data_IF_664494298741
#
_entry.id   IF_664494298741
#
_cell.length_a   1.000
_cell.length_b   1.000
_cell.length_c   1.000
_cell.angle_alpha   90.00
_cell.angle_beta   90.00
_cell.angle_gamma   90.00
#
_symmetry.space_group_name_H-M   'P 1'
#
loop_
_entity.id
_entity.type
_entity.pdbx_description
1 polymer ?
#
# COMPACT_ATOMS: atom_id res chain seq x y z
N UNK A 1 -14.68 -16.81 -2.58
CA UNK A 1 -13.84 -16.18 -2.09
C UNK A 1 -11.83 -15.90 -2.10
N UNK A 2 -11.96 -17.49 -3.42
CA UNK A 2 -10.53 -16.88 -3.62
C UNK A 2 -9.48 -15.97 -4.63
N UNK A 3 -10.52 -15.60 -5.95
CA UNK A 3 -10.71 -14.71 -6.76
C UNK A 3 -10.16 -12.98 -6.13
N UNK A 4 -10.59 -13.25 -4.94
CA UNK A 4 -10.68 -11.98 -4.54
C UNK A 4 -9.23 -11.81 -4.10
N UNK A 5 -9.04 -12.63 -3.16
CA UNK A 5 -7.24 -12.75 -2.65
C UNK A 5 -6.60 -12.60 -3.72
N UNK A 6 -6.62 -13.93 -4.88
CA UNK A 6 -5.71 -13.83 -5.91
C UNK A 6 -5.21 -12.21 -6.38
N UNK A 7 -6.52 -11.77 -6.83
CA UNK A 7 -6.85 -10.12 -7.55
C UNK A 7 -5.77 -8.87 -6.53
N UNK A 8 -5.76 -9.07 -5.38
CA UNK A 8 -5.34 -8.39 -3.91
C UNK A 8 -4.05 -8.73 -4.16
N UNK A 9 -3.45 -9.82 -4.25
CA UNK A 9 -1.98 -10.11 -3.97
C UNK A 9 -1.36 -10.07 -5.20
N UNK A 10 -1.56 -10.01 -6.49
CA UNK A 10 -1.08 -9.73 -7.84
C UNK A 10 -1.34 -8.63 -8.04
N UNK A 11 -2.07 -7.34 -7.64
CA UNK A 11 -1.81 -5.89 -7.44
C UNK A 11 -0.96 -5.37 -6.55
N UNK A 12 -0.58 -6.16 -5.28
CA UNK A 12 0.33 -5.91 -4.22
C UNK A 12 1.45 -5.99 -4.66
N UNK A 13 1.68 -7.61 -5.13
CA UNK A 13 3.05 -7.90 -5.51
C UNK A 13 3.80 -7.12 -6.66
N UNK A 14 2.80 -6.36 -7.76
CA UNK A 14 3.09 -5.22 -8.70
C UNK A 14 3.69 -3.96 -7.98
N UNK A 15 2.59 -3.55 -7.14
CA UNK A 15 3.14 -2.39 -6.00
C UNK A 15 4.56 -2.64 -5.78
N UNK A 16 4.53 -3.95 -4.92
CA UNK A 16 6.05 -4.41 -3.98
C UNK A 16 6.87 -4.10 -5.66
N UNK A 17 7.24 -4.72 -6.85
CA UNK A 17 7.99 -4.62 -7.34
C UNK A 17 8.18 -3.20 -8.29
N UNK A 18 7.46 -2.16 -7.79
CA UNK A 18 7.81 -0.83 -8.37
C UNK A 18 6.76 -0.86 -9.94
N UNK A 19 6.04 -1.88 -9.79
CA UNK A 19 5.30 -2.09 -11.40
C UNK A 19 3.91 -1.34 -11.08
N UNK A 20 3.48 -0.78 -12.17
CA UNK A 20 1.84 0.10 -12.45
C UNK A 20 1.73 1.39 -11.66
N UNK A 21 0.59 1.96 -11.40
CA UNK A 21 0.48 3.65 -11.15
C UNK A 21 -0.15 3.00 -9.36
N UNK A 22 0.89 4.28 -8.90
CA UNK A 22 0.94 4.27 -7.73
C UNK A 22 0.91 6.13 -7.50
N UNK A 23 -0.17 6.32 -6.36
CA UNK A 23 0.00 7.55 -6.06
C UNK A 23 1.16 8.07 -5.13
N UNK A 24 2.54 9.05 -4.83
CA UNK A 24 3.17 9.58 -4.23
C UNK A 24 2.69 10.14 -2.70
N UNK A 25 2.72 9.82 -1.79
CA UNK A 25 2.51 10.08 -0.45
C UNK A 25 3.50 10.47 0.09
N UNK A 26 5.04 10.86 -0.31
CA UNK A 26 6.15 11.54 0.20
C UNK A 26 5.56 13.04 0.91
N UNK A 27 4.57 13.46 0.73
CA UNK A 27 3.86 14.69 1.81
C UNK A 27 3.62 14.26 3.06
N UNK A 28 3.26 13.12 3.81
CA UNK A 28 2.70 12.24 4.73
C UNK A 28 4.12 11.27 5.62
N UNK A 29 5.34 10.62 4.74
CA UNK A 29 5.64 9.95 5.05
C UNK A 29 6.98 10.35 3.74
N UNK A 30 8.13 10.09 3.76
CA UNK A 30 8.92 10.09 3.08
C UNK A 30 9.18 9.02 2.19
N UNK A 31 9.01 9.03 1.02
CA UNK A 31 8.93 7.61 -0.42
C UNK A 31 7.77 7.19 0.15
N UNK A 32 6.87 7.55 0.66
CA UNK A 32 5.24 6.39 0.93
C UNK A 32 4.72 6.57 -0.27
N UNK A 33 4.51 5.48 -1.10
CA UNK A 33 3.50 5.12 -2.16
C UNK A 33 2.35 4.55 -1.92
N UNK A 34 0.97 4.60 -2.05
CA UNK A 34 0.19 4.14 -1.76
C UNK A 34 -0.45 3.40 -3.61
N UNK A 35 -1.12 2.64 -3.75
CA UNK A 35 -2.08 1.56 -4.41
C UNK A 35 -3.39 1.63 -4.15
N UNK A 36 -4.60 1.70 -4.80
CA UNK A 36 -5.56 1.61 -4.52
C UNK A 36 -6.13 -0.02 -5.22
N UNK A 37 -6.60 -0.83 -5.10
CA UNK A 37 -6.97 -2.31 -5.67
C UNK A 37 -8.56 -2.29 -4.85
N UNK A 38 -9.32 -2.39 -6.06
CA UNK A 38 -10.82 -2.07 -5.57
C UNK A 38 -10.86 -1.12 -3.82
N UNK A 39 -11.62 -1.67 -3.57
CA UNK A 39 -11.62 -0.90 -2.39
C UNK A 39 -10.64 -1.29 -0.74
N UNK A 40 -9.81 -1.62 -1.57
CA UNK A 40 -8.56 -1.39 -0.39
C UNK A 40 -6.88 -0.60 -0.51
N UNK A 41 -6.80 0.19 0.13
CA UNK A 41 -5.78 1.20 -0.34
C UNK A 41 -4.60 0.37 0.95
N UNK A 42 -2.95 0.40 -0.48
CA UNK A 42 -2.18 -0.78 0.41
C UNK A 42 -1.14 0.58 0.05
N UNK A 43 -0.66 0.76 1.26
CA UNK A 43 0.70 1.74 1.43
C UNK A 43 2.38 0.40 1.83
N UNK A 44 2.87 1.27 0.89
CA UNK A 44 4.64 0.55 0.91
C UNK A 44 5.30 1.74 0.56
N UNK A 45 6.46 1.04 0.86
CA UNK A 45 8.06 1.74 0.83
C UNK A 45 9.00 1.11 -0.02
N UNK A 46 9.60 2.22 -0.91
CA UNK A 46 10.63 1.11 -1.66
C UNK A 46 11.90 1.13 -1.13
N UNK A 47 12.58 -0.03 -1.56
CA UNK A 47 13.70 -0.45 -0.92
C UNK A 47 14.52 -0.48 -2.62
N UNK A 48 15.91 -0.81 -2.04
CA UNK A 48 16.49 -0.35 -3.53
C UNK A 48 16.89 -1.54 -4.00
N UNK A 49 17.47 -2.44 -2.84
CA UNK A 49 17.22 -3.87 -3.38
C UNK A 49 16.80 -5.20 -2.81
N UNK A 50 15.05 -4.05 -2.75
CA UNK A 50 14.41 -5.60 -2.19
C UNK A 50 12.69 -4.77 -3.07
N UNK A 51 11.46 -5.90 -2.95
CA UNK A 51 10.24 -5.40 -3.07
C UNK A 51 9.91 -4.55 -1.86
N UNK A 52 9.02 -3.71 -2.46
CA UNK A 52 8.76 -3.03 -1.75
C UNK A 52 8.03 -3.33 -0.48
N UNK A 53 8.11 -2.47 0.50
CA UNK A 53 7.62 -2.97 2.42
C UNK A 53 6.17 -2.33 2.30
N UNK A 54 5.24 -3.29 2.27
CA UNK A 54 4.19 -3.03 2.42
C UNK A 54 3.71 -2.62 3.48
N UNK A 55 3.62 -1.25 4.16
CA UNK A 55 3.69 -0.86 5.49
C UNK A 55 1.84 -0.84 6.39
N UNK A 56 0.98 -0.81 4.95
CA UNK A 56 -0.45 -0.95 5.75
C UNK A 56 -1.10 -1.21 4.77
N UNK A 57 -2.05 -2.21 4.70
CA UNK A 57 -3.63 -2.33 3.91
C UNK A 57 -4.90 -1.65 4.60
N UNK A 58 -5.39 -1.00 3.82
CA UNK A 58 -6.56 -0.51 4.45
C UNK A 58 -8.18 -0.73 3.81
N UNK A 59 -9.15 -0.58 4.38
CA UNK A 59 -10.22 -0.84 3.80
C UNK A 59 -10.85 0.60 3.50
N UNK A 60 -11.41 0.73 2.39
CA UNK A 60 -12.19 2.48 2.23
C UNK A 60 -13.30 2.79 3.23
N UNK A 61 -13.71 1.95 3.73
CA UNK A 61 -14.64 1.81 4.79
C UNK A 61 -13.60 2.37 6.31
N UNK A 62 -12.59 2.12 6.45
CA UNK A 62 -11.86 2.50 7.23
C UNK A 62 -11.98 4.07 7.68
N UNK A 63 -10.97 4.37 8.43
CA UNK A 63 -10.70 5.70 8.89
C UNK A 63 -8.96 5.75 8.97
N UNK A 64 -9.03 5.94 7.63
CA UNK A 64 -7.89 5.37 6.93
C UNK A 64 -6.08 6.43 7.37
N UNK A 65 -6.62 7.56 7.57
CA UNK A 65 -5.58 8.50 7.64
C UNK A 65 -5.52 8.24 9.06
N UNK A 66 -6.27 8.10 10.21
CA UNK A 66 -6.00 7.83 11.72
C UNK A 66 -5.38 6.87 11.90
N UNK A 67 -5.24 5.55 11.33
CA UNK A 67 -4.62 3.96 11.24
C UNK A 67 -3.53 4.03 10.91
N UNK A 68 -3.14 4.93 9.72
CA UNK A 68 -2.12 4.90 9.06
C UNK A 68 -0.88 5.84 10.02
N UNK A 69 -1.58 6.73 10.43
CA UNK A 69 -0.95 8.16 11.50
C UNK A 69 -0.16 6.73 12.91
N UNK A 70 -0.97 6.13 13.61
CA UNK A 70 -0.84 5.11 14.19
C UNK A 70 -0.06 4.36 14.11
N UNK A 71 0.51 3.67 12.93
CA UNK A 71 1.33 2.25 12.55
C UNK A 71 2.99 3.30 12.15
N UNK A 72 2.75 4.38 11.70
CA UNK A 72 3.88 5.38 11.41
C UNK A 72 4.81 5.88 12.27
N UNK A 73 3.80 6.11 13.84
CA UNK A 73 4.27 6.25 15.16
C UNK A 73 5.11 5.32 15.63
N UNK A 74 5.57 4.08 15.99
CA UNK A 74 5.79 2.72 16.14
C UNK A 74 7.21 2.79 15.62
#
# INVERSE_FOLDING_TARGET
MRHYIATLERGIASLAEGRGAFNDMSSLFPALRMGRYEHHYVFCLPREEAPALIVAIFHERMDLMTRLADRLKK
#
